data_IF_394131867986
#
_entry.id   IF_394131867986
#
_cell.length_a   1.000
_cell.length_b   1.000
_cell.length_c   1.000
_cell.angle_alpha   90.00
_cell.angle_beta   90.00
_cell.angle_gamma   90.00
#
_symmetry.space_group_name_H-M   'P 1'
#
loop_
_entity.id
_entity.type
_entity.pdbx_description
1 polymer ?
#
# COMPACT_ATOMS: atom_id res chain seq x y z
N UNK A 1 -23.71 -32.15 13.54
CA UNK A 1 -22.03 -32.07 13.13
C UNK A 1 -22.30 -31.08 12.44
N UNK A 2 -21.53 -29.60 12.36
CA UNK A 2 -21.50 -28.41 11.70
C UNK A 2 -20.94 -27.12 12.21
N UNK A 3 -19.85 -27.35 12.98
CA UNK A 3 -19.35 -26.66 13.55
C UNK A 3 -17.71 -26.83 12.89
N UNK A 4 -17.19 -27.99 12.11
CA UNK A 4 -15.70 -28.01 11.68
C UNK A 4 -15.27 -27.48 10.61
N UNK A 5 -16.21 -27.47 9.72
CA UNK A 5 -16.20 -26.87 8.63
C UNK A 5 -15.62 -25.00 8.83
N UNK A 6 -16.56 -24.52 9.20
CA UNK A 6 -16.91 -23.05 9.55
C UNK A 6 -15.42 -22.55 10.09
N UNK A 7 -14.91 -23.50 11.03
CA UNK A 7 -13.68 -22.91 11.83
C UNK A 7 -12.49 -22.82 11.25
N UNK A 8 -12.56 -24.09 9.90
CA UNK A 8 -11.37 -24.32 9.21
C UNK A 8 -11.15 -23.13 7.91
N UNK A 9 -12.55 -23.01 7.38
CA UNK A 9 -12.63 -21.86 7.18
C UNK A 9 -12.15 -20.11 6.95
N UNK A 10 -12.29 -20.21 8.62
CA UNK A 10 -12.34 -18.80 9.20
C UNK A 10 -10.74 -19.09 9.81
N UNK A 11 -9.90 -20.27 9.78
CA UNK A 11 -8.37 -20.82 10.72
C UNK A 11 -7.28 -20.25 9.03
N UNK A 12 -8.05 -20.81 7.45
CA UNK A 12 -7.21 -20.86 6.56
C UNK A 12 -7.37 -18.88 6.42
N UNK A 13 -8.27 -18.25 6.80
CA UNK A 13 -8.21 -17.12 6.17
C UNK A 13 -7.52 -16.23 7.00
N UNK A 14 -7.19 -16.86 8.09
CA UNK A 14 -6.05 -15.58 8.96
C UNK A 14 -5.08 -16.70 8.46
N UNK A 15 -4.57 -17.93 8.17
CA UNK A 15 -3.18 -18.44 8.38
C UNK A 15 -2.62 -17.74 6.64
N UNK A 16 -3.42 -17.84 6.00
CA UNK A 16 -3.32 -17.32 4.63
C UNK A 16 -3.02 -15.61 4.52
N UNK A 17 -2.41 -14.94 5.62
CA UNK A 17 -2.28 -13.61 6.13
C UNK A 17 -1.20 -13.61 6.50
N UNK A 18 -0.68 -15.37 7.26
CA UNK A 18 0.29 -14.85 8.36
C UNK A 18 1.95 -15.53 8.04
N UNK A 19 1.80 -16.16 6.74
CA UNK A 19 2.68 -17.07 6.17
C UNK A 19 3.41 -16.39 5.09
N UNK A 20 3.22 -15.34 4.28
CA UNK A 20 3.94 -14.69 3.54
C UNK A 20 4.06 -13.12 3.68
N UNK A 21 4.52 -12.73 4.61
CA UNK A 21 4.45 -11.04 5.08
C UNK A 21 5.73 -10.62 4.17
N UNK A 22 5.62 -9.89 2.93
CA UNK A 22 6.34 -9.16 1.98
C UNK A 22 6.78 -8.03 3.61
N UNK A 23 8.00 -7.83 4.25
CA UNK A 23 7.87 -6.98 5.44
C UNK A 23 8.00 -5.61 4.80
N UNK A 24 8.55 -5.39 3.59
CA UNK A 24 8.25 -3.83 2.87
C UNK A 24 6.84 -3.52 2.32
N UNK A 25 6.00 -3.06 3.57
CA UNK A 25 4.45 -2.87 2.77
C UNK A 25 4.54 -1.32 2.47
N UNK A 26 5.68 -0.56 2.75
CA UNK A 26 5.43 0.87 2.35
C UNK A 26 7.02 0.80 1.77
N UNK A 27 6.92 1.81 0.10
CA UNK A 27 7.93 1.24 -0.52
C UNK A 27 8.91 2.61 0.67
N UNK A 28 10.10 2.26 0.35
CA UNK A 28 11.38 3.29 1.23
C UNK A 28 10.89 4.79 0.41
N UNK A 29 10.74 4.89 -0.50
CA UNK A 29 10.10 5.94 -1.24
C UNK A 29 9.80 6.94 -1.37
N UNK A 30 8.01 6.37 -0.28
CA UNK A 30 7.36 7.44 0.09
C UNK A 30 7.52 7.78 1.05
N UNK A 31 8.57 7.32 2.17
CA UNK A 31 8.74 8.05 3.35
C UNK A 31 9.92 8.92 3.19
N UNK A 32 11.10 8.71 1.95
CA UNK A 32 12.10 9.45 1.61
C UNK A 32 11.49 10.69 0.60
N UNK A 33 10.26 10.30 -0.13
CA UNK A 33 9.79 11.85 -0.96
C UNK A 33 9.38 12.37 0.23
N UNK A 34 8.76 12.15 1.33
CA UNK A 34 8.35 13.17 2.54
C UNK A 34 9.25 13.75 3.26
N UNK A 35 10.54 12.78 3.84
CA UNK A 35 11.75 13.46 4.67
C UNK A 35 12.76 13.86 4.33
N UNK A 36 12.84 14.25 3.05
CA UNK A 36 13.96 14.72 2.15
C UNK A 36 15.30 15.28 3.04
N UNK A 37 14.89 15.77 3.78
CA UNK A 37 15.79 16.65 4.91
C UNK A 37 16.87 15.40 6.11
N UNK A 38 16.25 14.31 6.35
CA UNK A 38 16.43 13.03 7.16
C UNK A 38 17.47 12.81 6.65
N UNK A 39 18.27 11.66 7.87
CA UNK A 39 19.32 10.71 6.95
C UNK A 39 18.67 9.59 6.84
N UNK A 40 18.80 9.00 5.41
CA UNK A 40 18.49 7.79 5.01
C UNK A 40 18.20 6.63 5.37
N UNK A 41 19.40 6.16 6.09
CA UNK A 41 19.29 5.16 7.08
C UNK A 41 18.17 5.37 8.19
N UNK A 42 18.14 6.38 8.69
CA UNK A 42 16.75 6.71 9.58
C UNK A 42 15.80 7.01 9.10
N UNK A 43 15.77 7.14 7.68
CA UNK A 43 14.43 6.47 6.85
C UNK A 43 13.90 5.34 6.93
N UNK A 44 15.17 4.47 6.55
CA UNK A 44 14.98 3.27 6.30
C UNK A 44 14.42 2.45 7.40
N UNK A 45 14.95 2.44 8.85
CA UNK A 45 14.52 2.25 9.97
C UNK A 45 13.40 2.62 10.25
N UNK A 46 12.61 3.78 10.27
CA UNK A 46 11.37 3.58 10.39
C UNK A 46 10.28 3.35 9.22
N UNK A 47 10.77 3.52 8.08
CA UNK A 47 10.20 2.27 7.47
C UNK A 47 9.48 1.00 7.75
N UNK A 48 10.78 -0.10 8.80
CA UNK A 48 10.90 -1.16 9.05
C UNK A 48 9.79 -0.94 10.35
N UNK A 49 9.93 -0.06 10.90
CA UNK A 49 9.32 0.16 12.27
C UNK A 49 7.90 0.35 11.80
N UNK A 50 7.39 1.31 10.97
CA UNK A 50 5.50 1.49 10.97
C UNK A 50 5.00 0.35 9.57
N UNK A 51 6.00 -0.36 8.99
CA UNK A 51 5.58 -1.85 8.52
C UNK A 51 5.06 -3.30 9.19
N UNK A 52 5.39 -2.77 10.22
CA UNK A 52 4.96 -3.60 11.96
C UNK A 52 4.11 -2.83 12.49
N UNK A 53 3.41 -1.98 11.84
CA UNK A 53 1.91 -1.89 12.71
C UNK A 53 1.28 -2.00 11.78
N UNK A 54 -0.46 -2.06 12.23
CA UNK A 54 -1.21 -2.93 11.63
C UNK A 54 -2.55 -1.95 11.43
N UNK A 55 -2.39 -0.49 12.08
CA UNK A 55 -3.05 0.44 11.68
C UNK A 55 -2.26 1.95 11.08
N UNK A 56 -3.25 2.55 10.52
CA UNK A 56 -2.55 3.67 9.91
C UNK A 56 -2.08 4.56 11.62
N UNK A 57 -3.07 4.48 11.91
CA UNK A 57 -3.01 5.06 13.42
C UNK A 57 -1.51 4.73 14.43
N UNK A 58 -1.61 3.86 14.42
CA UNK A 58 -0.18 3.06 15.25
C UNK A 58 0.82 3.72 14.20
N UNK A 59 0.84 3.29 13.25
CA UNK A 59 2.08 3.49 12.40
C UNK A 59 2.39 5.10 12.26
N UNK A 60 1.38 5.84 12.47
CA UNK A 60 1.86 7.87 12.99
C UNK A 60 2.26 7.82 13.98
N UNK A 61 1.66 7.09 15.12
CA UNK A 61 2.53 7.28 16.52
C UNK A 61 4.05 6.81 16.64
N UNK A 62 4.36 5.70 15.61
CA UNK A 62 6.00 5.47 15.21
C UNK A 62 6.22 6.69 14.51
N UNK A 63 5.75 7.52 14.00
CA UNK A 63 6.21 8.34 12.56
C UNK A 63 6.12 9.74 13.56
N UNK A 64 5.36 10.45 14.60
CA UNK A 64 5.25 11.67 15.40
C UNK A 64 6.94 11.33 16.58
N UNK A 65 7.12 10.39 16.70
CA UNK A 65 7.99 9.78 17.89
C UNK A 65 9.38 9.71 17.06
N UNK A 66 9.30 9.45 16.30
CA UNK A 66 10.36 9.66 15.40
C UNK A 66 11.14 10.57 14.92
N UNK A 67 10.15 11.66 14.30
CA UNK A 67 10.09 12.92 13.96
C UNK A 67 10.78 14.19 15.02
N UNK A 68 10.55 14.69 15.93
CA UNK A 68 11.44 15.12 16.48
C UNK A 68 12.96 15.49 16.64
N UNK A 69 13.67 13.88 16.46
CA UNK A 69 14.96 13.80 16.88
C UNK A 69 15.60 13.61 15.51
N UNK A 70 14.68 13.29 14.46
CA UNK A 70 15.75 13.01 12.74
C UNK A 70 14.48 13.10 11.62
N UNK A 71 13.71 13.83 11.61
CA UNK A 71 13.02 14.57 10.67
C UNK A 71 13.93 15.51 9.39
N UNK A 72 15.59 15.79 9.96
CA UNK A 72 15.96 16.35 9.24
C UNK A 72 17.66 15.91 9.66
N UNK A 73 18.56 16.30 9.25
CA UNK A 73 20.00 15.75 9.46
C UNK A 73 20.75 17.65 10.36
N UNK A 74 21.64 17.67 10.91
CA UNK A 74 21.67 18.89 11.90
C UNK A 74 22.41 19.51 11.26
N UNK A 75 23.19 19.52 9.89
CA UNK A 75 23.36 20.66 9.17
C UNK A 75 22.73 20.35 8.06
N UNK A 76 21.53 20.01 7.82
CA UNK A 76 20.06 19.87 6.45
C UNK A 76 20.04 21.41 6.32
N UNK A 77 20.46 21.76 4.69
CA UNK A 77 19.78 23.00 3.71
C UNK A 77 18.40 22.79 3.84
N UNK A 78 17.50 23.25 4.26
CA UNK A 78 16.31 23.41 4.30
C UNK A 78 15.84 24.41 3.17
N UNK A 79 15.58 24.06 2.09
CA UNK A 79 14.72 25.06 1.52
C UNK A 79 13.57 25.48 1.14
N UNK A 80 13.75 27.20 1.37
CA UNK A 80 12.00 27.79 1.85
C UNK A 80 11.15 27.35 1.05
N UNK A 81 11.29 27.04 -0.40
CA UNK A 81 10.57 27.31 -1.33
C UNK A 81 9.91 25.79 -1.15
N UNK A 82 10.43 25.08 -0.63
CA UNK A 82 9.86 23.25 -0.58
C UNK A 82 9.28 23.48 0.64
N UNK A 83 8.16 22.61 1.07
CA UNK A 83 7.05 22.86 1.55
C UNK A 83 7.29 21.81 2.91
N UNK A 84 8.10 20.25 2.79
CA UNK A 84 8.47 19.58 3.31
C UNK A 84 9.62 20.28 4.25
N UNK A 85 10.10 21.34 4.19
CA UNK A 85 11.10 22.12 5.08
C UNK A 85 10.35 22.81 6.05
N UNK A 86 9.18 22.68 6.13
CA UNK A 86 8.16 22.64 6.95
C UNK A 86 8.01 21.81 7.98
N UNK A 87 8.31 20.96 9.45
CA UNK A 87 8.23 19.39 10.04
C UNK A 87 6.58 19.02 10.11
N UNK A 88 5.76 20.26 10.70
CA UNK A 88 4.40 19.95 10.58
C UNK A 88 3.50 19.90 9.18
N UNK A 89 4.01 20.04 8.47
CA UNK A 89 3.83 20.24 6.66
C UNK A 89 4.58 18.40 6.43
N UNK A 90 5.75 18.25 6.73
CA UNK A 90 6.47 17.15 6.22
C UNK A 90 5.30 15.82 7.17
N UNK A 91 4.78 16.20 8.55
CA UNK A 91 4.05 15.52 9.53
C UNK A 91 2.49 14.65 8.66
N UNK A 92 2.33 16.00 8.25
CA UNK A 92 0.87 15.94 7.74
C UNK A 92 0.46 15.05 6.05
N UNK A 93 2.01 15.05 5.37
CA UNK A 93 2.14 14.35 4.41
C UNK A 93 2.63 12.62 5.04
N UNK A 94 2.89 12.63 5.90
CA UNK A 94 3.37 11.30 6.58
C UNK A 94 1.83 11.05 6.78
N UNK A 95 0.99 11.13 7.56
CA UNK A 95 -0.08 11.10 7.79
C UNK A 95 -0.88 10.58 6.57
N UNK A 96 -1.28 11.40 5.56
CA UNK A 96 -2.19 10.81 4.60
C UNK A 96 -1.74 10.58 3.19
N UNK A 97 -0.18 10.28 3.55
CA UNK A 97 0.49 8.78 2.84
C UNK A 97 0.04 7.09 3.62
N UNK A 98 -0.06 7.35 4.93
CA UNK A 98 -0.10 6.32 5.68
C UNK A 98 -1.53 6.14 5.79
N UNK A 99 -2.59 7.00 5.62
CA UNK A 99 -4.06 6.51 5.53
C UNK A 99 -4.47 6.48 3.63
N UNK A 100 -3.64 6.64 2.89
CA UNK A 100 -3.65 6.11 1.53
C UNK A 100 -3.00 4.37 1.75
N UNK A 101 -1.71 4.03 2.14
CA UNK A 101 -1.35 2.67 2.08
C UNK A 101 -2.43 1.66 2.99
N UNK A 102 -3.28 2.48 3.92
CA UNK A 102 -4.61 1.51 4.48
C UNK A 102 -5.44 1.57 3.31
N UNK A 103 -5.85 2.60 2.83
CA UNK A 103 -6.46 2.53 1.82
C UNK A 103 -6.39 1.33 0.74
N UNK A 104 -5.05 1.39 0.60
CA UNK A 104 -4.38 0.60 -0.76
C UNK A 104 -4.78 -1.08 -0.11
N UNK A 105 -4.50 -1.16 1.19
CA UNK A 105 -4.41 -2.62 1.43
C UNK A 105 -5.83 -3.32 1.77
N UNK A 106 -6.85 -2.45 2.35
CA UNK A 106 -8.50 -2.30 1.83
C UNK A 106 -9.00 -2.93 -0.07
N UNK A 107 -8.38 -2.26 -0.65
CA UNK A 107 -8.63 -1.88 -2.04
C UNK A 107 -7.99 -3.68 -2.52
N UNK A 108 -6.92 -3.81 -2.17
CA UNK A 108 -5.97 -4.90 -2.61
C UNK A 108 -6.84 -6.08 -2.17
N UNK A 109 -7.67 -6.40 -1.07
CA UNK A 109 -7.71 -7.19 -0.05
C UNK A 109 -9.36 -7.23 -0.85
N UNK A 110 -10.07 -6.38 -1.01
CA UNK A 110 -11.34 -6.78 -2.10
C UNK A 110 -10.99 -7.07 -3.54
N UNK A 111 -9.97 -6.93 -4.09
CA UNK A 111 -9.64 -7.38 -5.39
C UNK A 111 -9.16 -9.06 -5.30
N UNK A 112 -8.54 -9.63 -4.34
CA UNK A 112 -7.84 -10.73 -4.30
C UNK A 112 -9.17 -11.58 -3.55
N UNK A 113 -9.79 -10.74 -2.68
CA UNK A 113 -11.07 -12.01 -2.10
C UNK A 113 -11.99 -11.95 -3.23
N UNK A 114 -12.65 -10.89 -3.67
CA UNK A 114 -13.44 -10.68 -4.86
C UNK A 114 -12.78 -11.99 -6.07
N UNK A 115 -11.79 -11.86 -6.70
CA UNK A 115 -11.70 -12.89 -7.46
C UNK A 115 -11.62 -14.46 -7.22
N UNK A 116 -11.08 -14.51 -5.92
CA UNK A 116 -11.17 -16.12 -5.28
C UNK A 116 -12.45 -16.45 -5.03
N UNK A 117 -13.59 -15.54 -4.38
CA UNK A 117 -14.94 -15.75 -3.92
C UNK A 117 -15.60 -16.31 -5.26
N UNK A 118 -15.44 -15.21 -6.22
CA UNK A 118 -16.34 -15.85 -7.48
C UNK A 118 -15.73 -16.81 -8.29
N UNK A 119 -14.78 -17.68 -7.77
CA UNK A 119 -13.91 -18.82 -8.27
C UNK A 119 -12.99 -18.21 -9.57
N UNK A 120 -12.71 -16.88 -9.93
CA UNK A 120 -12.18 -16.58 -10.93
C UNK A 120 -10.67 -16.82 -10.69
N UNK A 121 -10.02 -16.78 -9.57
CA UNK A 121 -8.61 -17.09 -9.85
C UNK A 121 -8.96 -18.22 -8.44
N UNK A 122 -7.49 -19.48 -9.02
CA UNK A 122 -7.25 -20.07 -8.11
C UNK A 122 -6.65 -19.43 -7.12
N UNK A 123 -6.27 -19.92 -5.59
CA UNK A 123 -5.29 -19.41 -4.39
C UNK A 123 -3.96 -19.01 -4.93
N UNK A 124 -3.68 -19.65 -5.67
CA UNK A 124 -1.82 -19.51 -6.28
C UNK A 124 -2.12 -18.47 -7.36
N UNK A 125 -2.81 -18.51 -8.01
CA UNK A 125 -3.38 -17.52 -8.85
C UNK A 125 -3.60 -15.87 -8.37
N UNK A 126 -4.09 -16.36 -7.25
CA UNK A 126 -4.51 -14.76 -6.54
C UNK A 126 -3.22 -14.62 -5.60
N UNK A 127 -2.19 -15.35 -5.29
CA UNK A 127 -1.02 -15.24 -4.63
C UNK A 127 0.03 -14.62 -5.48
N UNK A 128 -0.19 -15.00 -6.99
CA UNK A 128 0.87 -14.58 -7.81
C UNK A 128 0.43 -12.92 -8.71
N UNK A 129 -0.96 -12.65 -8.53
CA UNK A 129 -1.45 -11.79 -8.59
C UNK A 129 -0.78 -10.30 -7.82
N UNK A 130 -1.11 -10.90 -6.20
CA UNK A 130 -0.26 -10.26 -5.03
C UNK A 130 0.98 -9.71 -5.13
N UNK A 131 1.69 -10.78 -5.67
CA UNK A 131 2.86 -10.30 -5.91
C UNK A 131 2.99 -9.29 -7.27
N UNK A 132 2.54 -9.49 -7.75
CA UNK A 132 2.57 -8.47 -8.91
C UNK A 132 2.14 -7.31 -8.83
N UNK A 133 1.09 -7.06 -7.84
CA UNK A 133 0.64 -6.07 -7.06
C UNK A 133 2.13 -5.22 -6.60
N UNK A 134 2.97 -5.70 -5.47
CA UNK A 134 3.80 -5.48 -4.88
C UNK A 134 4.86 -5.13 -5.70
N UNK A 135 5.15 -5.60 -6.87
CA UNK A 135 6.50 -5.29 -7.70
C UNK A 135 5.91 -3.74 -8.38
N UNK A 136 4.58 -3.59 -8.62
CA UNK A 136 4.30 -2.99 -9.23
C UNK A 136 3.77 -1.38 -8.53
N UNK A 137 3.59 -1.61 -7.15
CA UNK A 137 3.39 -0.69 -6.57
C UNK A 137 4.92 0.01 -6.31
N UNK A 138 5.95 -1.00 -5.95
CA UNK A 138 7.46 -0.46 -5.81
C UNK A 138 7.91 -0.16 -6.96
N UNK A 139 8.17 -0.21 -8.37
CA UNK A 139 8.33 0.60 -9.60
C UNK A 139 7.30 1.65 -9.55
N UNK A 140 5.66 1.94 -9.14
CA UNK A 140 5.47 3.26 -8.89
C UNK A 140 5.57 4.02 -8.15
N UNK A 141 6.86 3.69 -7.24
CA UNK A 141 7.14 4.25 -5.73
C UNK A 141 6.00 4.46 -4.99
N UNK A 142 5.58 3.50 -4.98
CA UNK A 142 3.66 3.98 -3.99
C UNK A 142 3.09 5.10 -4.30
N UNK A 143 2.93 5.78 -5.65
CA UNK A 143 1.61 6.46 -6.36
C UNK A 143 0.53 5.54 -7.27
N UNK A 144 -0.36 5.32 -6.65
CA UNK A 144 -1.53 4.83 -6.88
C UNK A 144 -1.85 4.38 -8.59
N UNK A 145 -1.87 5.52 -8.75
CA UNK A 145 -2.11 6.51 -9.94
C UNK A 145 -1.53 5.90 -10.69
N UNK A 146 -0.40 5.65 -10.59
CA UNK A 146 0.92 5.15 -12.05
C UNK A 146 0.92 3.37 -11.48
N UNK A 147 0.21 3.17 -10.35
CA UNK A 147 0.72 1.73 -10.41
C UNK A 147 -0.14 1.03 -10.42
N UNK A 148 -1.53 1.32 -10.21
CA UNK A 148 -2.71 0.65 -10.58
C UNK A 148 -2.56 0.05 -12.45
N UNK A 149 -2.50 1.01 -13.43
CA UNK A 149 -2.28 0.41 -14.79
C UNK A 149 -1.21 -0.09 -14.63
N UNK A 150 0.42 -0.03 -14.36
CA UNK A 150 1.09 -1.05 -14.29
C UNK A 150 0.50 -2.56 -13.87
N UNK A 151 -0.14 -2.37 -12.63
CA UNK A 151 -0.55 -3.32 -11.77
C UNK A 151 -1.55 -4.23 -12.99
N UNK A 152 -2.49 -3.88 -13.63
CA UNK A 152 -3.56 -3.99 -14.66
C UNK A 152 -2.52 -5.02 -15.57
N UNK A 153 -2.09 -4.15 -16.10
CA UNK A 153 -1.22 -4.52 -17.34
C UNK A 153 -0.36 -5.95 -17.63
N UNK A 154 0.49 -5.98 -16.14
CA UNK A 154 1.40 -7.33 -15.86
C UNK A 154 0.56 -8.14 -15.30
N UNK A 155 -1.10 -7.97 -14.71
CA UNK A 155 -1.50 -9.23 -14.26
C UNK A 155 -2.49 -10.15 -16.21
N UNK A 156 -2.70 -8.96 -16.81
CA UNK A 156 -3.11 -9.30 -17.86
C UNK A 156 -1.92 -10.37 -18.80
N UNK A 157 -0.66 -9.84 -18.98
CA UNK A 157 0.29 -10.63 -19.28
C UNK A 157 0.51 -12.39 -18.71
N UNK A 158 0.95 -12.00 -17.48
CA UNK A 158 0.89 -13.19 -16.64
C UNK A 158 -0.37 -14.62 -17.01
N UNK A 159 -1.72 -13.61 -16.89
CA UNK A 159 -2.23 -14.69 -16.97
C UNK A 159 -3.35 -15.00 -18.55
N UNK A 160 -2.78 -14.08 -19.60
CA UNK A 160 -2.90 -14.06 -20.94
C UNK A 160 -3.42 -15.22 -21.53
N UNK A 161 -3.26 -16.53 -20.92
CA UNK A 161 -3.92 -17.90 -21.78
C UNK A 161 -5.00 -18.51 -20.92
N UNK A 162 -5.28 -17.64 -19.79
CA UNK A 162 -5.88 -18.44 -18.80
C UNK A 162 -7.27 -17.32 -18.01
N UNK A 163 -6.91 -16.29 -18.64
CA UNK A 163 -7.75 -15.07 -17.79
C UNK A 163 -7.81 -14.07 -19.35
N UNK A 164 -8.17 -14.39 -19.80
CA UNK A 164 -8.13 -13.36 -21.08
C UNK A 164 -8.90 -11.68 -20.61
N UNK A 165 -10.07 -11.99 -19.93
CA UNK A 165 -10.85 -11.08 -19.51
C UNK A 165 -10.91 -10.27 -18.66
N UNK A 166 -9.59 -10.44 -17.82
CA UNK A 166 -8.77 -10.01 -16.87
C UNK A 166 -8.82 -8.63 -16.76
N UNK A 167 -8.74 -7.80 -18.06
CA UNK A 167 -8.82 -6.02 -17.64
C UNK A 167 -9.89 -5.55 -17.85
N UNK A 168 -11.18 -6.21 -18.52
CA UNK A 168 -12.55 -5.72 -18.07
C UNK A 168 -12.74 -6.13 -16.77
N UNK A 169 -12.74 -7.28 -16.66
CA UNK A 169 -13.14 -7.65 -14.57
C UNK A 169 -12.46 -6.45 -14.36
N UNK A 170 -11.17 -6.64 -14.13
CA UNK A 170 -10.15 -5.40 -12.97
C UNK A 170 -11.09 -4.00 -12.97
N UNK A 171 -11.56 -4.01 -13.91
CA UNK A 171 -12.24 -1.99 -14.04
C UNK A 171 -13.25 -2.26 -13.82
N UNK A 172 -14.20 -2.97 -13.69
CA UNK A 172 -15.42 -3.38 -13.23
C UNK A 172 -15.24 -3.58 -11.51
N UNK A 173 -14.24 -4.50 -10.96
CA UNK A 173 -14.20 -4.16 -9.31
C UNK A 173 -13.35 -3.38 -8.87
N UNK A 174 -12.50 -2.32 -9.88
CA UNK A 174 -12.47 -1.29 -9.28
C UNK A 174 -13.32 -0.73 -9.44
N UNK A 175 -14.63 0.03 -10.00
CA UNK A 175 -15.57 0.75 -9.88
C UNK A 175 -16.79 0.05 -8.76
N UNK A 176 -16.69 -1.13 -8.65
CA UNK A 176 -16.89 -1.79 -7.65
C UNK A 176 -16.75 -1.44 -6.05
N UNK A 177 -15.82 -1.40 -6.29
CA UNK A 177 -14.60 -1.06 -4.81
C UNK A 177 -15.01 0.84 -4.22
N UNK A 178 -14.72 1.61 -5.79
CA UNK A 178 -15.42 2.73 -5.32
C UNK A 178 -16.73 3.04 -5.00
N UNK A 179 -17.59 2.37 -5.50
CA UNK A 179 -19.19 2.37 -5.56
C UNK A 179 -19.34 1.68 -3.99
N UNK A 180 -18.73 0.65 -3.37
CA UNK A 180 -18.75 -0.01 -2.00
C UNK A 180 -18.16 0.77 -0.59
N UNK A 181 -17.20 1.21 -1.37
CA UNK A 181 -15.95 1.82 -0.55
C UNK A 181 -15.56 2.92 -0.67
N UNK A 182 -16.54 3.94 -0.96
CA UNK A 182 -16.04 5.46 -1.53
C UNK A 182 -15.15 6.03 -0.33
N UNK A 183 -15.50 6.28 0.64
CA UNK A 183 -14.67 6.68 1.70
C UNK A 183 -13.05 6.08 2.43
N UNK A 184 -12.29 5.29 1.67
CA UNK A 184 -11.47 4.27 1.56
C UNK A 184 -11.24 4.83 0.47
N UNK A 185 -11.79 4.52 -0.35
CA UNK A 185 -11.62 4.92 -1.95
C UNK A 185 -10.68 6.57 -2.56
N UNK A 186 -11.39 7.11 -1.95
CA UNK A 186 -11.38 8.48 -2.03
C UNK A 186 -10.03 8.76 -1.46
N UNK A 187 -9.24 8.21 -0.44
CA UNK A 187 -7.79 8.22 0.02
C UNK A 187 -6.98 7.35 -0.76
N UNK A 188 -6.96 6.47 -1.87
CA UNK A 188 -6.49 5.71 -2.59
C UNK A 188 -4.75 6.90 -3.69
N UNK A 189 -5.87 7.89 -4.08
CA UNK A 189 -5.31 8.94 -4.60
C UNK A 189 -4.46 9.54 -4.29
N UNK A 190 -3.56 9.50 -3.17
CA UNK A 190 -2.79 10.60 -2.52
C UNK A 190 -1.38 11.02 -3.30
N UNK A 191 -1.04 12.06 -3.92
CA UNK A 191 0.15 12.77 -4.57
C UNK A 191 0.72 13.19 -3.60
N UNK A 192 1.88 12.90 -3.21
CA UNK A 192 2.64 14.24 -3.30
C UNK A 192 3.22 15.29 -4.00
N UNK A 193 2.82 16.65 -3.91
CA UNK A 193 2.91 17.10 -5.03
C UNK A 193 4.78 17.61 -5.23
N UNK A 194 5.30 17.44 -6.31
CA UNK A 194 6.66 17.46 -6.05
C UNK A 194 7.22 19.05 -6.27
N UNK A 195 7.07 20.23 -5.54
CA UNK A 195 7.26 21.37 -5.53
C UNK A 195 9.09 21.37 -6.07
N UNK A 196 9.43 22.04 -6.41
CA UNK A 196 10.92 21.85 -7.15
C UNK A 196 11.18 23.24 -6.49
#
# INVERSE_FOLDING_TARGET
MSFSKTIVFLLVICTCFIGHDAWDRIATWGFRSIFLYANQTEVWKLTFKVNHQDTALQAMNVVSDWIPKYWKTKDAYLNKNNKLSNQTYAEQQAWEFLQQRDAMRKFLRFMFRSTIDTKYFTEDQAIRMRDIWWKSDRDAQSNFTRGRPLFKNRTMTEFAKTHKDFGTKFEKLTDDYYYYHYSSAEKLNWTLVAEY
#
